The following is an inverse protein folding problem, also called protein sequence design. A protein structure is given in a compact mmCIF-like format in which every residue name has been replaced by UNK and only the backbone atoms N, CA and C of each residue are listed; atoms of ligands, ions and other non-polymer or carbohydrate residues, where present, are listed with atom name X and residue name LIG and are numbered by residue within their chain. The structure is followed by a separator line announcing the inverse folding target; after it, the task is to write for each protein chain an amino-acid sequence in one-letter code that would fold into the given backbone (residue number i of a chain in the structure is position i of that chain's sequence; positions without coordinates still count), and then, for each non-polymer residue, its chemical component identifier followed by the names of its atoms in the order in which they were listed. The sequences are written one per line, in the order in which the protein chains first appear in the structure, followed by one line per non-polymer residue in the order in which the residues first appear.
data_IF_434691735109
#
_entry.id   IF_434691735109
#
_cell.length_a   1.000
_cell.length_b   1.000
_cell.length_c   1.000
_cell.angle_alpha   90.00
_cell.angle_beta   90.00
_cell.angle_gamma   90.00
#
_symmetry.space_group_name_H-M   'P 1'
#
loop_
_entity.id
_entity.type
_entity.pdbx_description
1 polymer ?
#
# COMPACT_ATOMS: atom_id res chain seq x y z
N UNK A 1 18.25 -2.67 -13.09
CA UNK A 1 17.36 -2.07 -13.47
C UNK A 1 17.67 -1.36 -15.28
N UNK A 2 18.68 -1.64 -15.88
CA UNK A 2 18.18 -1.19 -17.24
C UNK A 2 18.31 -2.35 -18.01
N UNK A 3 18.62 -3.34 -17.88
CA UNK A 3 17.71 -4.56 -18.52
C UNK A 3 16.11 -4.37 -18.48
N UNK A 4 15.55 -4.14 -17.38
CA UNK A 4 14.28 -4.29 -16.81
C UNK A 4 13.65 -3.16 -17.94
N UNK A 5 14.27 -2.21 -17.89
CA UNK A 5 13.62 -0.77 -18.70
C UNK A 5 13.84 -1.06 -20.34
N UNK A 6 15.12 -1.80 -20.26
CA UNK A 6 14.96 -2.28 -21.83
C UNK A 6 14.14 -3.10 -22.54
N UNK A 7 13.49 -4.29 -21.47
CA UNK A 7 12.36 -5.35 -22.16
C UNK A 7 11.03 -4.24 -21.75
N UNK A 8 10.68 -3.55 -20.87
CA UNK A 8 9.64 -2.67 -21.23
C UNK A 8 9.48 -2.02 -22.59
N UNK A 9 10.34 -1.28 -23.60
CA UNK A 9 10.36 -0.57 -24.41
C UNK A 9 9.99 -1.99 -25.43
N UNK A 10 10.47 -2.78 -25.32
CA UNK A 10 10.35 -4.22 -26.44
C UNK A 10 8.86 -4.76 -26.18
N UNK A 11 8.00 -4.79 -24.78
CA UNK A 11 7.06 -5.45 -24.49
C UNK A 11 5.89 -4.15 -25.02
N UNK A 12 6.28 -2.83 -24.94
CA UNK A 12 5.40 -1.79 -25.38
C UNK A 12 5.10 -1.70 -27.22
N UNK A 13 6.31 -2.30 -27.78
CA UNK A 13 6.16 -2.43 -29.12
C UNK A 13 5.35 -3.14 -29.52
N UNK A 14 4.99 -4.36 -28.97
CA UNK A 14 4.43 -5.80 -29.11
C UNK A 14 3.06 -5.64 -28.59
N UNK A 15 2.92 -4.35 -27.29
CA UNK A 15 1.59 -4.56 -27.16
C UNK A 15 0.55 -4.24 -28.14
N UNK A 16 0.67 -3.13 -29.13
CA UNK A 16 0.46 -3.10 -30.29
C UNK A 16 -0.29 -4.01 -31.00
N UNK A 17 -0.16 -5.57 -30.85
CA UNK A 17 -0.10 -6.65 -31.50
C UNK A 17 -1.52 -7.26 -30.62
N UNK A 18 -1.26 -6.99 -29.19
CA UNK A 18 -1.79 -7.71 -28.12
C UNK A 18 -3.79 -7.13 -28.60
N UNK A 19 -4.81 -7.96 -28.95
CA UNK A 19 -5.53 -7.54 -28.88
C UNK A 19 -6.56 -7.12 -27.61
N UNK A 20 -6.23 -7.07 -26.62
CA UNK A 20 -6.79 -7.02 -25.13
C UNK A 20 -6.36 -5.92 -24.85
N UNK A 21 -7.18 -4.76 -24.51
CA UNK A 21 -6.75 -3.88 -23.63
C UNK A 21 -6.28 -4.10 -22.21
N UNK A 22 -6.89 -5.07 -22.02
CA UNK A 22 -6.48 -4.84 -20.23
C UNK A 22 -4.90 -5.93 -20.09
N UNK A 23 -4.46 -6.57 -20.79
CA UNK A 23 -2.56 -6.62 -21.14
C UNK A 23 -2.25 -5.42 -21.21
N UNK A 24 -2.82 -4.24 -22.24
CA UNK A 24 -2.34 -3.29 -21.83
C UNK A 24 -1.80 -2.93 -20.55
N UNK A 25 -3.15 -2.73 -20.10
CA UNK A 25 -3.61 -1.94 -18.63
C UNK A 25 -2.85 -2.12 -17.54
N UNK A 26 -2.68 -3.92 -17.76
CA UNK A 26 -1.77 -4.54 -16.44
C UNK A 26 -0.58 -4.20 -16.76
N UNK A 27 0.36 -4.54 -18.06
CA UNK A 27 1.60 -3.45 -18.25
C UNK A 27 2.28 -2.52 -17.82
N UNK A 28 1.10 -1.45 -18.27
CA UNK A 28 1.45 -0.10 -17.61
C UNK A 28 1.07 0.05 -16.12
N UNK A 29 0.20 -0.73 -15.60
CA UNK A 29 0.82 -1.05 -13.81
C UNK A 29 1.81 -1.25 -13.72
N UNK A 30 2.02 -2.59 -14.22
CA UNK A 30 3.37 -3.03 -13.52
C UNK A 30 4.64 -2.35 -13.48
N UNK A 31 4.69 -1.73 -14.93
CA UNK A 31 5.92 -0.71 -15.26
C UNK A 31 5.71 0.78 -14.38
N UNK A 32 4.59 1.02 -14.32
CA UNK A 32 4.01 2.52 -13.21
C UNK A 32 4.63 2.39 -11.91
N UNK A 33 4.17 0.95 -11.10
CA UNK A 33 5.00 0.27 -10.08
C UNK A 33 6.59 0.35 -9.49
N UNK A 34 7.17 -0.06 -10.91
CA UNK A 34 8.98 -0.14 -10.77
C UNK A 34 8.95 1.18 -11.15
N UNK A 35 8.62 2.10 -11.63
CA UNK A 35 9.09 3.85 -11.95
C UNK A 35 8.71 4.33 -10.35
N UNK A 36 7.80 3.72 -9.54
CA UNK A 36 6.94 4.58 -8.42
C UNK A 36 8.07 4.26 -7.49
N UNK A 37 8.83 2.74 -7.39
CA UNK A 37 9.96 1.82 -6.29
C UNK A 37 11.13 2.74 -6.56
N UNK A 38 11.51 3.21 -8.14
CA UNK A 38 11.92 3.95 -8.47
C UNK A 38 12.60 5.42 -8.17
N UNK A 39 11.31 5.97 -7.40
CA UNK A 39 11.05 7.38 -7.02
C UNK A 39 11.11 7.86 -8.46
N UNK A 40 10.80 7.93 -9.81
CA UNK A 40 10.39 8.35 -10.76
C UNK A 40 8.59 8.59 -11.05
N UNK A 41 8.62 9.61 -9.89
CA UNK A 41 7.07 9.69 -9.71
C UNK A 41 6.44 10.63 -11.22
N UNK A 42 7.06 11.46 -12.05
CA UNK A 42 6.17 11.78 -12.91
C UNK A 42 6.27 10.37 -14.46
N UNK A 43 7.43 9.75 -14.42
CA UNK A 43 7.21 8.95 -15.29
C UNK A 43 6.28 7.66 -14.93
N UNK A 44 6.20 7.30 -13.60
CA UNK A 44 5.09 6.46 -13.19
C UNK A 44 3.69 6.72 -13.37
N UNK A 45 3.25 8.10 -13.10
CA UNK A 45 2.53 9.29 -13.46
C UNK A 45 1.21 8.99 -14.54
N UNK A 46 2.93 9.12 -15.95
CA UNK A 46 2.48 8.82 -16.85
C UNK A 46 1.99 7.37 -17.38
N UNK A 47 2.36 6.10 -17.06
CA UNK A 47 2.02 5.21 -17.05
C UNK A 47 0.58 4.22 -16.32
N UNK A 48 0.86 5.15 -15.43
CA UNK A 48 -0.57 4.52 -14.93
C UNK A 48 -1.65 5.05 -14.83
N UNK A 49 -1.98 6.26 -15.85
CA UNK A 49 -2.60 7.04 -16.27
C UNK A 49 -3.41 6.65 -17.30
N UNK A 50 -2.45 5.49 -18.26
CA UNK A 50 -2.47 5.21 -19.21
C UNK A 50 -3.59 3.40 -18.70
N UNK A 51 -2.92 2.96 -17.64
CA UNK A 51 -3.72 2.00 -16.95
C UNK A 51 -5.20 2.54 -16.32
N UNK A 52 -5.29 3.52 -15.15
CA UNK A 52 -6.64 4.05 -15.06
C UNK A 52 -7.47 4.12 -16.45
N UNK A 53 -7.32 4.72 -17.72
CA UNK A 53 -8.27 5.10 -18.80
C UNK A 53 -8.45 3.70 -19.32
N UNK A 54 -8.23 2.77 -19.37
CA UNK A 54 -8.69 1.19 -19.60
C UNK A 54 -9.72 0.63 -18.37
N UNK A 55 -9.12 0.74 -17.51
CA UNK A 55 -9.87 -0.25 -16.21
C UNK A 55 -10.86 0.77 -15.90
N UNK A 56 -11.50 2.18 -16.24
CA UNK A 56 -11.97 2.93 -15.74
C UNK A 56 -13.57 2.51 -16.39
N UNK A 57 -14.84 2.61 -15.24
CA UNK A 57 -15.84 1.86 -16.28
C UNK A 57 -15.89 0.91 -15.89
N UNK A 58 -15.44 0.10 -15.95
CA UNK A 58 -14.71 -1.72 -16.36
C UNK A 58 -15.63 -2.03 -15.08
N UNK A 59 -16.92 -2.69 -14.56
CA UNK A 59 -17.20 -3.47 -13.36
C UNK A 59 -16.26 -4.69 -12.71
N UNK A 60 -15.48 -5.32 -13.64
CA UNK A 60 -14.86 -5.99 -13.55
C UNK A 60 -13.27 -6.27 -13.13
N UNK A 61 -13.05 -4.78 -12.94
CA UNK A 61 -11.57 -4.11 -13.20
C UNK A 61 -11.62 -3.08 -12.17
N UNK A 62 -12.47 -3.01 -11.20
CA UNK A 62 -12.98 -1.88 -9.94
C UNK A 62 -11.62 -1.94 -8.86
N UNK A 63 -10.86 -3.29 -8.86
CA UNK A 63 -9.91 -3.83 -7.78
C UNK A 63 -8.57 -3.05 -8.59
N UNK A 64 -8.80 -3.28 -10.13
CA UNK A 64 -7.27 -3.04 -10.61
C UNK A 64 -7.09 -1.44 -10.32
N UNK A 65 -8.63 -0.79 -10.96
CA UNK A 65 -8.68 0.62 -10.80
C UNK A 65 -7.88 1.65 -9.32
N UNK A 66 -8.63 0.51 -7.94
CA UNK A 66 -8.48 1.24 -6.88
C UNK A 66 -7.02 0.94 -6.56
N UNK A 67 -6.35 0.03 -7.29
CA UNK A 67 -4.93 -0.22 -6.63
C UNK A 67 -4.19 0.77 -7.70
N UNK A 68 -4.16 1.16 -8.53
CA UNK A 68 -3.82 1.93 -9.96
C UNK A 68 -3.57 3.36 -9.21
N UNK A 69 -5.24 3.64 -8.28
CA UNK A 69 -5.21 4.94 -7.81
C UNK A 69 -4.02 5.22 -6.31
N UNK A 70 -3.91 3.81 -5.94
CA UNK A 70 -2.71 3.76 -4.74
C UNK A 70 -1.46 4.23 -5.64
N UNK A 71 -1.18 3.75 -6.26
CA UNK A 71 0.20 3.92 -7.20
C UNK A 71 -0.21 5.60 -7.26
N UNK A 72 -0.93 6.55 -7.68
CA UNK A 72 -1.41 7.74 -8.11
C UNK A 72 -0.99 8.21 -6.60
N UNK A 73 -1.63 8.10 -5.75
CA UNK A 73 -1.46 8.42 -4.60
C UNK A 73 0.03 8.39 -3.69
N UNK A 74 0.98 7.26 -3.89
CA UNK A 74 2.16 7.54 -3.46
C UNK A 74 3.12 7.94 -4.29
N UNK A 75 2.80 8.12 -5.80
CA UNK A 75 3.73 9.08 -6.63
C UNK A 75 3.64 10.37 -6.23
N UNK A 76 2.62 11.18 -5.94
CA UNK A 76 1.61 12.23 -5.41
C UNK A 76 2.17 12.80 -3.97
N UNK A 77 2.71 11.70 -3.12
CA UNK A 77 3.13 11.69 -1.64
C UNK A 77 4.78 12.08 -1.98
N UNK A 78 5.75 11.53 -3.05
CA UNK A 78 6.38 11.86 -3.12
C UNK A 78 7.42 12.88 -3.89
N UNK A 79 6.26 13.42 -4.66
CA UNK A 79 5.69 14.87 -5.24
C UNK A 79 6.15 16.15 -4.35
N UNK A 80 5.30 15.53 -3.12
CA UNK A 80 4.93 16.56 -2.03
C UNK A 80 3.69 17.05 -2.04
N UNK A 81 2.79 16.82 -3.21
CA UNK A 81 1.05 17.10 -3.42
C UNK A 81 0.41 16.41 -2.68
N UNK A 82 0.24 16.37 -1.39
CA UNK A 82 -0.39 15.79 -0.57
C UNK A 82 -1.76 15.67 -0.64
N UNK A 83 -2.42 16.54 -1.00
CA UNK A 83 -4.21 17.12 -1.31
C UNK A 83 -4.47 16.23 -2.45
N UNK A 84 -3.36 16.04 -3.45
CA UNK A 84 -3.67 15.30 -4.84
C UNK A 84 -3.66 13.44 -4.28
N UNK A 85 -2.71 13.52 -3.38
CA UNK A 85 -2.36 12.07 -2.77
C UNK A 85 -3.44 11.58 -2.26
N UNK A 86 -3.83 12.21 -1.06
CA UNK A 86 -5.12 12.16 -0.14
C UNK A 86 -6.51 11.73 -1.11
N UNK A 87 -6.78 12.73 -1.81
CA UNK A 87 -7.82 12.52 -2.87
C UNK A 87 -8.07 11.35 -3.61
N UNK A 88 -6.68 10.57 -4.03
CA UNK A 88 -6.63 9.54 -4.92
C UNK A 88 -6.84 8.27 -4.21
N UNK A 89 -6.22 7.97 -2.75
CA UNK A 89 -6.64 7.32 -1.78
C UNK A 89 -7.91 6.98 -1.15
N UNK A 90 -8.46 8.23 -1.13
CA UNK A 90 -10.14 7.96 -0.76
C UNK A 90 -10.88 7.97 -1.73
N UNK A 91 -10.75 8.03 -3.36
CA UNK A 91 -11.14 7.31 -4.34
C UNK A 91 -11.10 5.55 -4.13
N UNK A 92 -9.89 5.42 -3.93
CA UNK A 92 -9.43 3.64 -3.77
C UNK A 92 -10.49 3.06 -2.69
N UNK A 93 -10.43 3.68 -1.32
CA UNK A 93 -11.32 3.53 -0.14
C UNK A 93 -12.67 3.53 -0.95
N UNK A 94 -13.27 4.05 -1.65
CA UNK A 94 -14.67 4.04 -1.44
C UNK A 94 -15.08 2.93 -2.58
N UNK A 95 -13.78 2.66 -3.38
CA UNK A 95 -13.77 1.60 -4.26
C UNK A 95 -13.58 0.05 -3.08
N UNK A 96 -12.88 -0.19 -2.38
CA UNK A 96 -12.33 -0.90 -1.58
C UNK A 96 -13.93 -1.48 -0.57
N UNK A 97 -14.57 0.02 0.17
CA UNK A 97 -15.87 -0.48 0.09
C UNK A 97 -17.20 -0.84 -0.67
N UNK A 98 -17.02 -0.76 -1.93
CA UNK A 98 -17.80 -1.06 -2.94
C UNK A 98 -17.58 -2.48 -3.11
N UNK A 99 -16.62 -3.19 -3.27
CA UNK A 99 -15.99 -4.31 -3.14
C UNK A 99 -16.19 -5.22 -2.29
N UNK A 100 -16.38 -4.73 -0.87
CA UNK A 100 -16.71 -5.33 0.66
C UNK A 100 -15.32 -5.78 0.94
N UNK A 101 -13.85 -5.29 0.29
CA UNK A 101 -12.80 -5.84 0.26
C UNK A 101 -12.30 -5.10 1.64
N UNK A 102 -12.43 -5.63 2.99
CA UNK A 102 -11.89 -4.74 4.20
C UNK A 102 -10.44 -5.30 4.38
N UNK A 103 -9.73 -6.03 3.94
CA UNK A 103 -8.48 -6.25 3.94
C UNK A 103 -7.67 -4.73 2.84
N UNK A 104 -7.99 -4.79 1.69
CA UNK A 104 -7.45 -4.03 0.83
C UNK A 104 -7.83 -2.41 1.22
N UNK A 105 -8.98 -2.22 1.73
CA UNK A 105 -9.42 -0.98 2.76
C UNK A 105 -8.27 -0.23 3.59
N UNK A 106 -7.80 -1.71 4.46
CA UNK A 106 -6.85 -1.31 5.68
C UNK A 106 -5.58 -1.27 4.86
N UNK A 107 -5.31 -1.93 3.43
CA UNK A 107 -3.85 -1.73 3.05
C UNK A 107 -3.78 0.21 2.33
N UNK A 108 -4.91 0.29 2.11
CA UNK A 108 -5.28 1.92 1.48
C UNK A 108 -4.98 2.81 2.75
N UNK A 109 -5.51 2.44 3.69
CA UNK A 109 -5.44 3.10 5.11
C UNK A 109 -4.02 3.47 6.05
N UNK A 110 -2.75 1.63 5.48
CA UNK A 110 -1.58 2.13 5.64
C UNK A 110 -1.32 2.85 4.59
N UNK A 111 -1.25 2.74 3.55
CA UNK A 111 -0.53 3.99 2.63
C UNK A 111 -0.48 5.14 2.81
N UNK A 112 -2.07 5.35 3.04
CA UNK A 112 -2.33 6.88 3.34
C UNK A 112 -2.06 7.45 4.46
N UNK A 113 -1.42 6.92 5.35
CA UNK A 113 -0.89 7.08 6.55
C UNK A 113 0.54 7.78 6.73
N UNK A 114 1.15 7.07 5.27
CA UNK A 114 2.13 7.49 4.65
C UNK A 114 2.47 8.75 4.43
N UNK A 115 1.08 9.15 3.70
CA UNK A 115 1.52 10.74 3.42
C UNK A 115 0.69 11.66 4.09
N UNK A 116 0.57 10.93 5.44
CA UNK A 116 0.30 12.16 6.51
C UNK A 116 1.75 12.21 7.26
N UNK A 117 2.35 11.27 7.26
CA UNK A 117 3.49 11.28 7.84
C UNK A 117 4.58 12.36 6.94
N UNK A 118 4.34 11.63 5.60
CA UNK A 118 5.25 12.64 4.92
C UNK A 118 4.86 14.75 5.05
N UNK A 119 3.58 14.46 5.00
CA UNK A 119 3.11 15.62 5.46
C UNK A 119 3.50 16.34 6.94
N UNK A 120 3.85 15.98 7.33
CA UNK A 120 4.08 16.42 8.98
C UNK A 120 2.53 16.51 9.96
N UNK A 121 1.62 15.57 9.27
CA UNK A 121 -0.35 15.46 9.62
C UNK A 121 0.25 14.32 11.01
N UNK A 122 1.09 14.44 11.35
CA UNK A 122 0.99 13.47 12.60
C UNK A 122 -0.32 12.94 13.28
N UNK A 123 -1.44 13.43 13.82
CA UNK A 123 -2.71 13.07 14.31
C UNK A 123 -3.16 12.42 13.23
N UNK A 124 -3.60 12.85 11.99
CA UNK A 124 -4.09 12.14 10.56
C UNK A 124 -3.22 10.78 10.48
N UNK A 125 -2.09 10.88 10.17
CA UNK A 125 -1.06 9.50 10.29
C UNK A 125 -1.68 8.04 11.26
N UNK A 126 -1.73 8.69 12.71
CA UNK A 126 -2.21 8.19 13.85
C UNK A 126 -3.80 7.35 13.67
N UNK A 127 -4.62 8.42 13.05
CA UNK A 127 -6.12 8.09 12.78
C UNK A 127 -6.27 6.95 11.32
N UNK A 128 -5.25 7.36 10.43
CA UNK A 128 -5.52 6.29 9.33
C UNK A 128 -4.79 4.86 9.85
N UNK A 129 -3.87 4.94 11.02
CA UNK A 129 -2.92 3.62 11.02
C UNK A 129 -4.34 3.12 12.05
N UNK A 130 -5.25 3.58 12.45
CA UNK A 130 -5.83 3.10 13.57
C UNK A 130 -7.13 2.47 12.92
N UNK A 131 -7.57 3.06 11.42
CA UNK A 131 -8.59 2.48 10.37
C UNK A 131 -7.56 1.11 10.26
N UNK A 132 -6.63 1.03 9.32
CA UNK A 132 -6.02 -0.34 9.14
C UNK A 132 -5.81 -1.24 10.29
N UNK A 133 -5.58 -0.87 11.63
CA UNK A 133 -5.32 -1.92 12.34
C UNK A 133 -6.51 -2.63 13.50
N UNK A 134 -7.54 -1.87 12.98
CA UNK A 134 -8.85 -2.60 13.35
C UNK A 134 -9.41 -3.95 12.60
N UNK A 135 -8.89 -3.89 11.09
CA UNK A 135 -9.38 -4.79 10.29
C UNK A 135 -8.50 -6.33 11.47
N UNK A 136 -8.97 -7.83 11.33
CA UNK A 136 -8.09 -8.75 12.04
C UNK A 136 -7.23 -9.41 11.11
N UNK A 137 -7.35 -9.13 10.13
CA UNK A 137 -6.66 -9.78 8.74
C UNK A 137 -4.84 -8.78 8.67
N UNK A 138 -5.31 -7.49 8.82
CA UNK A 138 -4.57 -7.05 8.31
C UNK A 138 -3.57 -6.82 9.01
N UNK A 139 -3.76 -7.05 10.92
CA UNK A 139 -3.18 -7.65 12.12
C UNK A 139 -1.86 -8.64 11.68
N UNK A 140 -2.69 -9.33 11.52
CA UNK A 140 -1.89 -11.33 11.06
C UNK A 140 -1.03 -10.80 10.13
N UNK A 141 -1.11 -10.59 8.81
CA UNK A 141 -0.02 -10.22 8.21
C UNK A 141 1.26 -9.32 8.06
N UNK A 142 2.37 -9.37 7.43
CA UNK A 142 3.51 -9.27 7.51
C UNK A 142 3.50 -7.26 7.36
N UNK A 143 2.65 -6.74 6.82
CA UNK A 143 2.88 -5.36 6.79
C UNK A 143 2.41 -5.10 8.58
N UNK A 144 1.87 -5.68 9.48
CA UNK A 144 1.43 -4.98 10.28
C UNK A 144 2.30 -4.02 11.36
N UNK A 145 3.67 -4.98 11.12
CA UNK A 145 4.81 -4.28 11.77
C UNK A 145 5.35 -3.15 11.33
N UNK A 146 4.84 -2.54 10.26
CA UNK A 146 5.44 -1.43 9.26
C UNK A 146 4.18 -0.05 10.14
N UNK A 147 3.21 -0.69 10.23
CA UNK A 147 1.92 0.17 10.74
C UNK A 147 2.46 0.38 12.77
N UNK A 148 2.78 -0.38 12.99
CA UNK A 148 3.36 0.01 14.10
C UNK A 148 4.69 0.57 14.51
N UNK A 149 5.51 0.47 13.70
CA UNK A 149 6.66 0.86 13.84
C UNK A 149 6.13 2.61 13.21
N UNK A 150 4.98 2.90 12.65
CA UNK A 150 5.02 4.33 12.29
C UNK A 150 4.05 4.92 12.87
N UNK A 151 3.19 4.10 13.99
CA UNK A 151 2.73 4.64 15.11
C UNK A 151 3.42 4.80 16.11
N UNK A 152 4.72 4.07 16.12
CA UNK A 152 5.29 4.55 17.38
C UNK A 152 6.33 5.22 17.20
N UNK A 153 6.93 5.78 16.18
CA UNK A 153 7.36 6.99 15.28
C UNK A 153 7.10 8.38 15.27
N UNK A 154 5.23 8.37 14.99
CA UNK A 154 4.42 9.20 15.48
C UNK A 154 4.52 10.00 16.46
N UNK A 155 3.98 8.96 17.36
CA UNK A 155 3.99 8.80 18.91
C UNK A 155 5.18 9.77 19.79
N UNK A 156 5.84 9.66 19.62
CA UNK A 156 7.30 9.95 19.48
C UNK A 156 7.74 11.56 19.17
N UNK A 157 7.19 11.28 17.98
CA UNK A 157 7.24 13.01 17.41
C UNK A 157 6.53 14.18 17.95
N UNK A 158 5.03 13.80 18.46
CA UNK A 158 4.05 14.70 18.95
C UNK A 158 4.39 15.10 20.23
N UNK A 159 5.57 14.30 20.86
CA UNK A 159 5.95 14.79 22.37
C UNK A 159 5.47 14.29 23.32
N UNK A 160 4.47 13.48 23.00
CA UNK A 160 3.49 12.40 24.31
C UNK A 160 4.47 11.37 24.58
N UNK A 161 4.90 11.73 25.87
CA UNK A 161 5.38 10.93 27.09
C UNK A 161 4.50 9.76 27.32
N UNK A 162 3.43 9.63 26.73
CA UNK A 162 2.50 8.88 27.66
C UNK A 162 3.00 7.40 26.86
N UNK A 163 3.68 6.79 27.55
CA UNK A 163 4.19 5.36 27.06
C UNK A 163 3.13 4.27 27.07
N UNK A 164 1.77 4.54 27.48
CA UNK A 164 0.87 3.82 27.42
C UNK A 164 0.27 3.44 26.01
N UNK A 165 0.46 4.41 25.27
CA UNK A 165 -0.36 4.55 24.00
C UNK A 165 0.78 3.61 22.98
N UNK A 166 1.30 3.52 23.15
CA UNK A 166 2.74 3.11 22.48
C UNK A 166 2.31 1.61 23.21
N UNK A 167 2.54 1.41 24.58
CA UNK A 167 2.16 0.13 25.38
C UNK A 167 0.69 -0.95 24.81
N UNK A 168 0.13 0.15 24.23
CA UNK A 168 -1.25 -0.52 23.86
C UNK A 168 -1.20 -1.59 22.63
N UNK A 169 -0.23 -0.46 21.39
CA UNK A 169 -0.12 -1.09 20.37
C UNK A 169 0.75 -2.36 20.16
N UNK A 170 2.34 -2.18 21.10
CA UNK A 170 2.96 -2.91 21.38
C UNK A 170 2.80 -4.14 21.59
N UNK A 171 1.68 -4.53 22.90
CA UNK A 171 0.94 -5.65 23.46
C UNK A 171 -0.08 -6.25 22.80
N UNK A 172 -0.24 -5.72 21.68
CA UNK A 172 -0.85 -6.42 20.35
C UNK A 172 0.22 -6.71 19.46
N UNK A 173 1.25 -6.33 19.30
CA UNK A 173 2.38 -6.52 18.94
C UNK A 173 3.22 -7.92 19.24
N UNK A 174 3.31 -8.22 20.64
CA UNK A 174 3.59 -8.93 21.74
C UNK A 174 3.15 -10.28 21.16
N UNK A 175 1.43 -10.16 21.08
CA UNK A 175 0.80 -11.87 21.23
C UNK A 175 1.11 -12.29 19.57
N UNK A 176 1.49 -11.83 18.39
CA UNK A 176 1.93 -12.15 16.99
C UNK A 176 3.77 -12.43 17.23
N UNK A 177 4.66 -12.14 17.44
CA UNK A 177 6.05 -12.52 17.91
C UNK A 177 5.81 -14.00 19.50
N UNK A 178 4.90 -13.94 19.82
CA UNK A 178 4.65 -15.15 21.07
C UNK A 178 4.44 -16.30 20.01
N UNK A 179 3.36 -16.08 19.10
CA UNK A 179 2.43 -16.93 18.09
C UNK A 179 3.79 -17.71 17.45
N UNK A 180 4.16 -16.86 16.64
CA UNK A 180 5.18 -17.31 16.00
C UNK A 180 6.76 -17.83 16.52
N UNK A 181 7.00 -17.75 18.19
CA UNK A 181 7.75 -18.38 18.67
C UNK A 181 7.45 -19.57 19.16
N UNK A 182 5.84 -19.99 19.42
CA UNK A 182 5.24 -20.82 19.72
C UNK A 182 5.44 -22.34 18.46
N UNK A 183 5.28 -21.58 17.06
CA UNK A 183 5.29 -22.10 16.21
C UNK A 183 6.97 -22.78 15.91
N UNK A 184 7.92 -21.64 16.13
CA UNK A 184 8.99 -22.29 15.61
C UNK A 184 9.45 -23.52 16.63
N UNK A 185 9.29 -23.31 18.21
CA UNK A 185 9.06 -24.51 18.84
C UNK A 185 8.79 -25.81 18.46
N UNK A 186 7.36 -25.60 18.13
CA UNK A 186 6.63 -26.90 17.66
C UNK A 186 7.30 -27.57 16.38
N UNK A 187 7.79 -26.58 15.42
CA UNK A 187 8.73 -26.87 14.05
C UNK A 187 9.62 -27.82 14.46
N UNK A 188 10.40 -27.32 15.70
CA UNK A 188 11.91 -27.72 16.02
C UNK A 188 11.07 -29.13 16.91
N UNK A 189 10.45 -29.26 17.55
CA UNK A 189 10.13 -30.45 18.42
C UNK A 189 9.60 -31.81 16.96
N UNK A 190 9.13 -31.48 15.69
CA UNK A 190 8.91 -32.58 15.09
C UNK A 190 9.74 -32.82 14.03
N UNK A 191 11.28 -31.92 13.84
CA UNK A 191 12.14 -32.08 13.16
C UNK A 191 13.51 -33.28 14.12
N UNK A 192 13.14 -33.02 15.59
CA UNK A 192 13.68 -34.09 16.49
C UNK A 192 13.04 -35.22 16.84
N UNK A 193 12.08 -36.10 16.07
CA UNK A 193 11.76 -37.24 16.05
C UNK A 193 11.90 -38.40 15.01
#
# INVERSE_FOLDING_TARGET
FENAISLFKITEKKLSIIPDEIEAAEFYSKVASMYMMLRQSIVSLNYINNALNIYKGNENYKRKYATALMVVGTNYTDLGQFDKAEEAYFQAIRISKELDDNFFEAQIHHNLSITYSAANRSQDCLNALRKAIRNKEWRQSVYYINSLYMATKELFLMNQKDLNSVYNIRFKGRLIVRRWGRWMKLLNLIIHV
#
